data_IF_629876856533
#
_entry.id   IF_629876856533
#
_cell.length_a   1.000
_cell.length_b   1.000
_cell.length_c   1.000
_cell.angle_alpha   90.00
_cell.angle_beta   90.00
_cell.angle_gamma   90.00
#
_symmetry.space_group_name_H-M   'P 1'
#
loop_
_entity.id
_entity.type
_entity.pdbx_description
1 polymer ?
#
# COMPACT_ATOMS: atom_id res chain seq x y z
N UNK A 1 13.57 6.17 6.79
CA UNK A 1 12.98 7.64 6.54
C UNK A 1 11.91 8.02 7.16
N UNK A 2 10.67 7.15 6.86
CA UNK A 2 9.72 7.99 7.42
C UNK A 2 9.54 8.36 9.02
N UNK A 3 10.31 8.05 9.58
CA UNK A 3 10.42 8.40 11.33
C UNK A 3 10.94 9.57 11.43
N UNK A 4 11.62 10.24 10.75
CA UNK A 4 12.67 11.35 10.38
C UNK A 4 11.33 12.71 10.00
N UNK A 5 10.27 12.00 8.75
CA UNK A 5 9.54 12.86 8.07
C UNK A 5 8.67 13.28 8.99
N UNK A 6 8.02 12.80 10.46
CA UNK A 6 7.32 13.02 10.91
C UNK A 6 6.94 13.63 11.78
N UNK A 7 5.89 14.85 12.00
CA UNK A 7 5.71 15.71 12.89
C UNK A 7 5.57 15.27 14.26
N UNK A 8 5.63 16.26 15.22
CA UNK A 8 5.41 15.94 16.54
C UNK A 8 4.01 15.47 16.86
N UNK A 9 3.50 14.55 17.35
CA UNK A 9 2.37 13.80 17.74
C UNK A 9 2.02 12.95 16.33
N UNK A 10 3.16 13.08 15.31
CA UNK A 10 2.59 12.16 14.30
C UNK A 10 2.47 11.05 14.16
N UNK A 11 1.41 10.17 13.30
CA UNK A 11 0.72 8.96 13.14
C UNK A 11 2.15 8.12 11.83
N UNK A 12 2.53 7.14 12.21
CA UNK A 12 3.22 6.31 11.15
C UNK A 12 2.63 5.22 10.98
N UNK A 13 1.92 4.89 9.65
CA UNK A 13 0.83 3.80 9.75
C UNK A 13 1.85 2.41 8.38
N UNK A 14 2.01 1.46 9.03
CA UNK A 14 2.94 0.61 8.04
C UNK A 14 2.00 -0.64 7.84
N UNK A 15 1.70 -0.24 6.28
CA UNK A 15 0.73 -1.14 5.46
C UNK A 15 0.74 -2.04 4.54
N UNK A 16 2.32 -1.97 4.58
CA UNK A 16 3.10 -2.86 3.57
C UNK A 16 4.06 -4.44 3.80
N UNK A 17 3.91 -5.09 2.90
CA UNK A 17 4.39 -5.89 3.32
C UNK A 17 5.65 -6.78 2.67
N UNK A 18 6.58 -5.83 1.79
CA UNK A 18 7.77 -5.96 1.06
C UNK A 18 9.09 -6.33 1.53
N UNK A 19 8.55 -6.59 3.38
CA UNK A 19 9.93 -6.94 4.02
C UNK A 19 10.94 -5.49 4.18
N UNK A 20 11.77 -6.00 4.81
CA UNK A 20 12.81 -4.82 5.38
C UNK A 20 12.70 -4.62 6.84
N UNK A 21 13.86 -3.77 7.55
CA UNK A 21 13.94 -4.06 8.82
C UNK A 21 13.93 -2.22 9.59
N UNK A 22 13.23 -2.32 10.25
CA UNK A 22 13.37 -0.39 11.07
C UNK A 22 14.19 -0.34 12.53
N UNK A 23 15.09 -0.02 12.41
CA UNK A 23 15.78 0.67 13.40
C UNK A 23 15.65 1.72 13.61
N UNK A 24 15.12 1.80 14.92
CA UNK A 24 14.62 3.16 15.83
C UNK A 24 15.33 3.39 17.16
N UNK A 25 16.15 4.13 17.63
CA UNK A 25 16.15 5.06 19.02
C UNK A 25 15.12 4.93 19.28
N UNK A 26 14.91 4.18 20.51
CA UNK A 26 13.77 4.60 21.57
C UNK A 26 13.45 5.32 22.37
N UNK A 27 13.89 6.85 22.58
CA UNK A 27 14.28 8.12 22.99
C UNK A 27 13.18 8.71 21.99
N UNK A 28 13.21 8.46 20.79
CA UNK A 28 12.66 9.43 19.50
C UNK A 28 11.10 9.39 19.75
N UNK A 29 10.42 8.32 19.86
CA UNK A 29 9.12 8.04 20.41
C UNK A 29 8.44 8.75 21.39
N UNK A 30 9.07 8.96 22.58
CA UNK A 30 8.49 10.13 23.48
C UNK A 30 8.97 11.28 23.66
N UNK A 31 9.89 11.34 23.10
CA UNK A 31 10.70 12.90 22.79
C UNK A 31 9.56 13.71 21.29
N UNK A 32 9.37 12.70 20.30
CA UNK A 32 8.38 13.58 19.41
C UNK A 32 6.75 12.95 19.76
N UNK A 33 6.25 12.37 20.84
CA UNK A 33 4.95 12.08 21.12
C UNK A 33 4.38 11.17 19.57
N UNK A 34 5.08 10.16 19.24
CA UNK A 34 5.17 9.61 17.98
C UNK A 34 4.06 8.15 18.22
N UNK A 35 3.01 7.82 17.35
CA UNK A 35 2.45 6.52 17.07
C UNK A 35 2.69 5.84 15.77
N UNK A 36 3.19 4.09 16.07
CA UNK A 36 3.45 3.65 15.30
C UNK A 36 2.44 2.30 14.84
N UNK A 37 1.85 2.51 13.82
CA UNK A 37 0.52 1.13 14.01
C UNK A 37 0.76 0.32 12.68
N UNK A 38 0.40 -0.53 12.92
CA UNK A 38 0.16 -1.54 11.27
C UNK A 38 -0.95 -1.63 10.76
N UNK A 39 -1.43 -1.40 9.73
CA UNK A 39 -2.37 -1.69 9.05
C UNK A 39 -2.46 -3.26 8.04
N UNK A 40 -3.47 -4.16 8.46
CA UNK A 40 -3.38 -5.08 7.61
C UNK A 40 -5.07 -5.48 6.95
N UNK A 41 -5.14 -5.14 5.68
CA UNK A 41 -5.92 -5.68 4.96
C UNK A 41 -7.19 -4.86 5.66
N UNK A 42 -8.38 -4.84 5.69
CA UNK A 42 -9.31 -4.60 6.06
C UNK A 42 -10.47 -5.70 6.16
N UNK A 43 -11.81 -5.47 7.09
CA UNK A 43 -12.93 -6.08 7.11
C UNK A 43 -13.86 -6.40 6.11
N UNK A 44 -14.51 -7.09 6.09
CA UNK A 44 -15.85 -7.19 5.18
C UNK A 44 -16.61 -5.91 5.21
N UNK A 45 -17.17 -5.47 6.06
CA UNK A 45 -18.20 -4.22 6.72
C UNK A 45 -17.19 -2.98 5.78
N UNK A 46 -16.01 -2.83 5.48
CA UNK A 46 -15.40 -1.66 5.11
C UNK A 46 -15.27 -2.09 3.25
N UNK A 47 -15.07 -3.51 3.33
CA UNK A 47 -15.44 -3.65 1.32
C UNK A 47 -16.70 -3.16 1.53
N UNK A 48 -17.36 -3.69 2.09
CA UNK A 48 -19.06 -3.36 1.29
C UNK A 48 -19.10 -1.59 1.48
N UNK A 49 -18.73 -1.13 2.83
CA UNK A 49 -18.91 0.32 2.28
C UNK A 49 -17.69 0.78 1.34
N UNK A 50 -16.86 0.45 0.93
CA UNK A 50 -15.96 0.85 -0.30
C UNK A 50 -16.64 0.23 -1.48
N UNK A 51 -17.43 -0.47 -1.89
CA UNK A 51 -18.27 -1.00 -3.08
C UNK A 51 -19.58 0.06 -3.01
N UNK A 52 -20.04 0.26 -1.68
CA UNK A 52 -21.31 1.05 -1.49
C UNK A 52 -20.76 2.78 -2.07
N UNK A 53 -19.31 2.90 -2.04
CA UNK A 53 -19.11 4.51 -2.16
C UNK A 53 -18.69 4.45 -3.58
N UNK A 54 -17.99 3.25 -4.00
CA UNK A 54 -17.34 3.41 -5.48
C UNK A 54 -18.73 3.25 -6.38
N UNK A 55 -20.12 2.56 -6.07
CA UNK A 55 -21.22 2.86 -6.68
C UNK A 55 -21.58 4.08 -6.84
N UNK A 56 -21.45 5.19 -5.58
CA UNK A 56 -22.42 6.59 -5.48
C UNK A 56 -21.68 7.70 -5.77
N UNK A 57 -20.05 7.09 -6.42
CA UNK A 57 -19.13 8.56 -6.34
C UNK A 57 -18.70 8.13 -8.17
N UNK A 58 -18.34 8.51 -8.68
CA UNK A 58 -17.63 8.71 -10.18
C UNK A 58 -16.16 8.52 -10.26
N UNK A 59 -15.59 7.78 -9.09
CA UNK A 59 -14.26 7.52 -8.62
C UNK A 59 -13.50 6.57 -9.26
N UNK A 60 -12.70 6.98 -10.11
CA UNK A 60 -11.70 6.94 -10.86
C UNK A 60 -10.73 5.66 -10.43
N UNK A 61 -11.41 4.18 -11.05
CA UNK A 61 -10.80 3.24 -10.83
C UNK A 61 -9.14 3.01 -11.20
N UNK A 62 -8.22 2.11 -10.31
CA UNK A 62 -6.79 2.12 -10.61
C UNK A 62 -6.79 1.71 -12.42
N UNK A 63 -5.78 2.83 -12.99
CA UNK A 63 -5.23 1.85 -14.25
C UNK A 63 -4.99 0.12 -13.90
N UNK A 64 -5.50 -0.01 -15.09
CA UNK A 64 -5.68 -1.95 -15.19
C UNK A 64 -4.63 -1.73 -16.68
N UNK A 65 -3.82 -2.90 -16.87
CA UNK A 65 -3.14 -3.38 -18.03
C UNK A 65 -3.37 -4.57 -18.01
N UNK A 66 -3.49 -5.47 -19.23
CA UNK A 66 -4.05 -6.54 -19.52
C UNK A 66 -2.84 -6.89 -20.47
N UNK A 67 -2.15 -8.43 -19.79
CA UNK A 67 -0.96 -9.05 -20.99
C UNK A 67 -1.65 -10.80 -20.53
N UNK A 68 -1.13 -11.13 -22.14
CA UNK A 68 -1.93 -13.10 -22.39
C UNK A 68 -0.93 -13.13 -21.08
N UNK A 69 -1.35 -14.60 -20.40
CA UNK A 69 -0.39 -15.84 -19.31
C UNK A 69 0.69 -15.95 -19.94
N UNK A 70 1.25 -16.28 -21.14
CA UNK A 70 2.33 -16.34 -21.56
C UNK A 70 3.18 -15.47 -21.16
N UNK A 71 2.96 -14.01 -20.88
CA UNK A 71 3.95 -12.84 -20.32
C UNK A 71 3.78 -12.86 -18.71
N UNK A 72 3.63 -14.21 -17.87
CA UNK A 72 3.53 -13.70 -16.77
C UNK A 72 4.64 -13.37 -16.54
N UNK A 73 6.23 -14.24 -16.68
CA UNK A 73 7.31 -14.01 -16.06
C UNK A 73 8.28 -11.88 -15.88
N UNK A 74 7.53 -11.93 -17.65
CA UNK A 74 7.70 -10.51 -18.08
C UNK A 74 7.17 -9.66 -16.98
N UNK A 75 5.88 -9.91 -16.97
CA UNK A 75 4.54 -9.35 -15.58
C UNK A 75 5.53 -9.04 -14.58
N UNK A 76 5.76 -10.19 -14.09
CA UNK A 76 6.62 -10.15 -12.67
C UNK A 76 7.52 -9.30 -12.31
N UNK A 77 8.56 -9.51 -13.80
CA UNK A 77 9.44 -8.68 -13.38
C UNK A 77 9.40 -7.32 -13.63
N UNK A 78 8.53 -6.74 -14.38
CA UNK A 78 8.17 -5.26 -14.76
C UNK A 78 7.55 -4.59 -13.32
N UNK A 79 6.66 -5.28 -12.41
CA UNK A 79 6.38 -5.37 -10.82
C UNK A 79 7.86 -5.37 -10.01
N UNK A 80 7.91 -6.18 -10.00
CA UNK A 80 9.50 -6.31 -8.84
C UNK A 80 10.56 -4.94 -9.63
N UNK A 81 10.81 -4.71 -10.62
CA UNK A 81 11.56 -3.57 -11.01
C UNK A 81 10.65 -2.21 -10.54
N UNK A 82 9.35 -1.92 -10.20
CA UNK A 82 8.89 -0.82 -10.14
C UNK A 82 8.32 -0.35 -11.49
N UNK A 83 7.78 -1.00 -12.33
CA UNK A 83 7.48 -0.61 -13.83
C UNK A 83 6.44 -0.53 -14.01
N UNK A 84 5.39 -0.82 -13.44
CA UNK A 84 3.59 -1.16 -13.28
C UNK A 84 3.35 0.20 -12.50
N UNK A 85 2.58 1.18 -13.30
CA UNK A 85 1.69 1.84 -13.02
C UNK A 85 -0.09 1.57 -12.55
N UNK A 86 -0.56 1.36 -11.58
CA UNK A 86 -1.84 0.56 -11.37
C UNK A 86 -1.80 -1.06 -11.11
N UNK A 87 -2.45 -1.60 -12.20
CA UNK A 87 -2.61 -3.33 -11.87
C UNK A 87 -2.27 -4.03 -13.49
N UNK A 88 -1.90 -5.24 -13.58
CA UNK A 88 -1.79 -5.85 -14.40
C UNK A 88 -2.39 -7.05 -14.24
N UNK A 89 -3.43 -7.51 -15.30
CA UNK A 89 -4.14 -8.67 -15.17
C UNK A 89 -3.84 -9.73 -16.56
N UNK A 90 -3.58 -10.98 -16.06
CA UNK A 90 -3.16 -11.97 -17.01
C UNK A 90 -4.25 -12.60 -17.40
N UNK A 91 -4.62 -12.70 -18.54
CA UNK A 91 -5.14 -13.44 -19.05
C UNK A 91 -5.10 -15.28 -20.07
N UNK A 92 -5.46 -15.74 -19.84
CA UNK A 92 -5.10 -17.21 -20.13
C UNK A 92 -5.56 -17.21 -22.00
#
# INVERSE_FOLDING_TARGET
>A
MGVACAARGGHIVICGLMGGDLTLALPVIPMRPLTIQGSYVGTLQELKELVSLVGRTNMKAIPVNTRPLSEANAAMQDLHHGRVVGRTVLIP
#
